data_IF_998543028616
#
_entry.id   IF_998543028616
#
_cell.length_a   1.000
_cell.length_b   1.000
_cell.length_c   1.000
_cell.angle_alpha   90.00
_cell.angle_beta   90.00
_cell.angle_gamma   90.00
#
_symmetry.space_group_name_H-M   'P 1'
#
loop_
_entity.id
_entity.type
_entity.pdbx_description
1 polymer ?
#
# COMPACT_ATOMS: atom_id res chain seq x y z
N UNK A 1 2.69 34.96 -7.78
CA UNK A 1 3.16 33.32 -8.80
C UNK A 1 4.04 34.09 -9.95
N UNK A 2 4.81 32.56 -10.42
CA UNK A 2 6.30 33.06 -11.00
C UNK A 2 5.60 32.20 -12.54
N UNK A 3 5.24 33.37 -13.72
CA UNK A 3 5.27 32.80 -15.07
C UNK A 3 6.51 31.59 -15.32
N UNK A 4 5.74 30.69 -16.77
CA UNK A 4 6.84 30.21 -17.13
C UNK A 4 8.47 30.52 -17.84
N UNK A 5 8.27 31.82 -18.16
CA UNK A 5 9.22 32.62 -18.53
C UNK A 5 10.01 33.01 -17.61
N UNK A 6 9.20 33.22 -16.12
CA UNK A 6 10.04 33.88 -14.93
C UNK A 6 10.91 32.45 -14.06
N UNK A 7 10.00 31.11 -14.61
CA UNK A 7 10.96 30.20 -13.65
C UNK A 7 12.16 29.59 -14.73
N UNK A 8 11.95 30.00 -16.33
CA UNK A 8 12.86 29.89 -17.15
C UNK A 8 14.06 30.93 -16.67
N UNK A 9 13.93 32.01 -16.31
CA UNK A 9 14.75 33.14 -15.89
C UNK A 9 15.80 32.36 -14.62
N UNK A 10 15.14 31.99 -13.48
CA UNK A 10 15.70 31.72 -12.43
C UNK A 10 16.06 30.41 -12.84
N UNK A 11 15.75 29.56 -13.45
CA UNK A 11 17.03 28.59 -13.81
C UNK A 11 17.95 29.10 -14.72
N UNK A 12 17.87 29.75 -15.86
CA UNK A 12 19.52 30.50 -16.36
C UNK A 12 20.17 31.38 -15.44
N UNK A 13 19.57 31.77 -14.53
CA UNK A 13 20.27 32.66 -13.46
C UNK A 13 21.17 31.41 -12.47
N UNK A 14 20.59 30.61 -12.10
CA UNK A 14 21.40 29.26 -11.13
C UNK A 14 21.95 28.73 -12.09
N UNK A 15 21.78 28.12 -13.56
CA UNK A 15 22.63 27.36 -14.12
C UNK A 15 24.24 28.56 -14.98
N UNK A 16 23.97 29.81 -14.98
CA UNK A 16 25.15 30.60 -14.87
C UNK A 16 26.00 30.83 -13.79
N UNK A 17 25.68 30.42 -12.23
CA UNK A 17 25.94 30.18 -11.44
C UNK A 17 26.86 28.64 -11.31
N UNK A 18 26.65 27.94 -12.61
CA UNK A 18 27.33 26.71 -12.49
C UNK A 18 26.21 26.01 -11.16
N UNK A 19 25.04 26.12 -11.19
CA UNK A 19 24.62 25.15 -10.31
C UNK A 19 23.66 24.48 -11.38
N UNK A 20 23.36 23.06 -10.73
CA UNK A 20 22.42 22.44 -11.16
C UNK A 20 21.00 22.85 -10.96
N UNK A 21 19.76 22.08 -11.62
CA UNK A 21 18.78 22.78 -11.16
C UNK A 21 17.55 21.75 -11.75
N UNK A 22 16.88 21.25 -10.68
CA UNK A 22 15.90 20.18 -10.73
C UNK A 22 13.94 20.84 -10.64
N UNK A 23 13.57 20.68 -11.67
CA UNK A 23 12.26 21.20 -11.38
C UNK A 23 10.88 20.02 -12.02
N UNK A 24 10.32 20.21 -10.51
CA UNK A 24 9.47 19.69 -10.63
C UNK A 24 8.51 19.10 -11.84
N UNK A 25 8.06 18.92 -12.34
CA UNK A 25 7.42 18.89 -13.24
C UNK A 25 5.61 19.10 -13.57
N UNK A 26 5.40 20.76 -13.49
CA UNK A 26 4.34 20.90 -13.94
C UNK A 26 3.65 21.36 -15.26
N UNK A 27 4.71 21.19 -16.16
CA UNK A 27 4.65 21.44 -17.50
C UNK A 27 3.78 19.95 -18.34
N UNK A 28 2.97 19.47 -18.18
CA UNK A 28 2.17 18.18 -18.90
C UNK A 28 1.96 18.47 -20.06
N UNK A 29 2.15 19.65 -21.03
CA UNK A 29 2.25 19.80 -21.79
C UNK A 29 3.72 19.90 -22.78
N UNK A 30 3.48 19.37 -24.00
CA UNK A 30 5.00 19.27 -25.00
C UNK A 30 4.70 20.86 -25.74
N UNK A 31 4.51 21.93 -26.10
CA UNK A 31 4.24 22.93 -26.00
C UNK A 31 5.20 23.91 -24.72
N UNK A 32 4.64 23.59 -23.30
CA UNK A 32 5.29 24.17 -22.33
C UNK A 32 6.76 23.69 -22.28
N UNK A 33 6.98 22.54 -22.36
CA UNK A 33 8.40 21.51 -22.42
C UNK A 33 8.98 22.46 -23.28
N UNK A 34 8.65 22.57 -24.59
CA UNK A 34 9.29 23.09 -25.77
C UNK A 34 10.13 24.16 -25.39
N UNK A 35 9.12 25.06 -25.63
CA UNK A 35 9.54 26.74 -24.66
C UNK A 35 10.15 26.90 -23.71
N UNK A 36 10.18 26.19 -23.02
CA UNK A 36 10.94 26.46 -21.47
C UNK A 36 12.22 25.96 -22.18
N UNK A 37 12.61 25.26 -22.57
CA UNK A 37 13.74 24.62 -23.33
C UNK A 37 14.18 25.16 -24.29
N UNK A 38 14.15 25.76 -25.25
CA UNK A 38 14.35 26.72 -26.27
C UNK A 38 14.78 27.99 -24.85
N UNK A 39 13.90 28.46 -24.26
CA UNK A 39 14.29 29.79 -23.32
C UNK A 39 15.52 29.36 -22.51
N UNK A 40 16.22 28.43 -22.08
CA UNK A 40 16.51 27.91 -21.24
C UNK A 40 17.96 27.61 -22.40
N UNK A 41 18.23 26.72 -22.99
CA UNK A 41 19.14 26.65 -24.18
C UNK A 41 19.80 27.89 -25.02
N UNK A 42 18.90 28.31 -25.17
CA UNK A 42 19.34 29.72 -26.01
C UNK A 42 19.88 30.97 -24.99
N UNK A 43 20.06 30.62 -23.35
CA UNK A 43 20.80 31.45 -22.72
C UNK A 43 21.92 31.27 -21.76
N UNK A 44 21.79 29.87 -21.92
CA UNK A 44 23.13 29.05 -21.43
C UNK A 44 23.60 27.80 -22.46
N UNK A 45 23.34 27.72 -23.71
CA UNK A 45 24.21 27.12 -24.48
C UNK A 45 24.82 25.45 -24.25
N UNK A 46 25.65 25.53 -23.05
CA UNK A 46 25.78 25.10 -22.94
C UNK A 46 25.74 23.52 -22.04
N UNK A 47 24.45 24.15 -21.33
CA UNK A 47 23.81 23.34 -20.58
C UNK A 47 23.03 21.93 -20.81
N UNK A 48 22.87 20.67 -20.57
CA UNK A 48 22.73 19.07 -20.60
C UNK A 48 21.22 19.25 -19.51
N UNK A 49 19.91 19.47 -20.78
CA UNK A 49 18.53 18.82 -20.18
C UNK A 49 18.57 17.17 -20.32
N UNK A 50 18.53 16.43 -19.24
CA UNK A 50 17.50 15.32 -18.59
C UNK A 50 16.35 15.53 -18.13
N UNK A 51 15.24 14.77 -19.11
CA UNK A 51 14.08 14.51 -18.40
C UNK A 51 13.98 13.14 -17.88
N UNK A 52 13.64 13.05 -16.72
CA UNK A 52 13.82 11.93 -15.69
C UNK A 52 11.90 11.61 -15.92
N UNK A 53 11.60 10.28 -16.21
CA UNK A 53 9.85 9.87 -15.85
C UNK A 53 10.10 8.85 -14.75
N UNK A 54 9.41 9.07 -14.28
CA UNK A 54 9.23 8.32 -12.71
C UNK A 54 8.03 7.22 -12.67
N UNK A 55 8.51 6.24 -13.16
CA UNK A 55 7.32 5.19 -13.13
C UNK A 55 6.94 4.21 -12.31
N UNK A 56 5.77 3.96 -11.47
CA UNK A 56 5.94 2.62 -10.67
C UNK A 56 5.94 1.66 -11.24
N UNK A 57 7.18 1.05 -10.77
CA UNK A 57 7.27 -0.60 -11.67
C UNK A 57 6.23 -1.88 -11.84
N UNK A 58 5.22 -1.43 -10.91
CA UNK A 58 4.14 -2.63 -10.79
C UNK A 58 3.02 -1.99 -10.99
N UNK A 59 2.87 -0.95 -11.80
CA UNK A 59 1.52 -0.14 -11.39
C UNK A 59 0.81 0.46 -10.53
N UNK A 60 -0.43 0.08 -11.48
CA UNK A 60 -1.85 0.98 -10.69
C UNK A 60 -1.82 0.01 -8.69
N UNK A 61 -1.77 -1.20 -8.78
CA UNK A 61 -1.76 -1.63 -7.78
C UNK A 61 -0.68 -1.07 -6.60
N UNK A 62 0.87 -1.20 -7.04
CA UNK A 62 1.67 0.06 -6.82
C UNK A 62 0.89 1.26 -5.82
N UNK A 63 0.64 1.71 -7.05
CA UNK A 63 0.04 3.47 -6.76
C UNK A 63 -1.04 2.97 -5.58
N UNK A 64 -2.08 2.07 -5.23
CA UNK A 64 -2.91 1.97 -4.47
C UNK A 64 -2.47 1.25 -3.19
N UNK A 65 -1.28 0.33 -2.89
CA UNK A 65 -0.83 -0.20 -1.86
C UNK A 65 -0.04 1.48 -1.02
N UNK A 66 0.68 1.92 -2.11
CA UNK A 66 1.35 3.50 -1.52
C UNK A 66 0.27 4.17 -1.31
N UNK A 67 -0.53 4.17 -1.24
CA UNK A 67 -1.86 5.29 -0.82
C UNK A 67 -2.53 4.64 0.68
N UNK A 68 -2.22 3.72 0.27
CA UNK A 68 -2.58 3.16 1.85
C UNK A 68 -1.73 3.18 3.03
N UNK A 69 -0.63 3.14 2.51
CA UNK A 69 0.80 3.57 3.96
C UNK A 69 0.75 4.69 4.17
N UNK A 70 0.40 5.40 3.48
CA UNK A 70 0.18 7.30 3.37
C UNK A 70 -0.92 7.58 4.43
N UNK A 71 -1.88 7.05 4.34
CA UNK A 71 -3.35 7.25 5.21
C UNK A 71 -3.17 6.46 6.14
N UNK A 72 -2.40 4.97 6.42
CA UNK A 72 -1.91 4.59 7.52
C UNK A 72 -0.73 5.47 8.35
N UNK A 73 -0.01 6.16 7.64
CA UNK A 73 1.41 7.29 8.30
C UNK A 73 0.53 8.30 8.60
N UNK A 74 -0.40 9.15 8.71
CA UNK A 74 -1.57 10.12 8.59
C UNK A 74 -0.89 11.32 7.53
N UNK A 75 -0.43 11.03 5.95
CA UNK A 75 0.32 11.75 5.51
C UNK A 75 -0.89 12.28 4.62
N UNK A 76 -2.13 11.53 4.26
CA UNK A 76 -2.91 12.18 4.03
C UNK A 76 -4.35 12.24 4.47
N UNK A 77 -5.18 13.57 3.94
CA UNK A 77 -6.45 13.70 4.94
C UNK A 77 -7.79 13.48 4.43
N UNK A 78 -7.31 13.28 3.24
CA UNK A 78 -8.70 13.24 1.85
C UNK A 78 -8.96 12.00 1.07
N UNK A 79 -10.13 11.19 1.20
CA UNK A 79 -10.99 11.03 0.48
C UNK A 79 -10.92 9.97 -0.95
N UNK A 80 -12.34 8.91 -1.12
CA UNK A 80 -12.20 7.95 -2.35
C UNK A 80 -12.27 8.52 -3.79
N UNK A 81 -12.53 9.96 -3.87
CA UNK A 81 -11.96 10.59 -5.11
C UNK A 81 -10.35 10.64 -5.68
N UNK A 82 -9.91 10.42 -5.02
CA UNK A 82 -8.22 10.30 -5.43
C UNK A 82 -8.45 8.80 -6.18
N UNK A 83 -9.18 7.70 -6.24
CA UNK A 83 -9.14 6.52 -6.52
C UNK A 83 -9.30 6.79 -8.28
N UNK A 84 -10.62 6.86 -8.49
CA UNK A 84 -11.00 7.60 -9.88
C UNK A 84 -10.31 8.14 -10.73
N UNK A 85 -9.54 9.35 -9.89
CA UNK A 85 -8.80 9.74 -10.71
C UNK A 85 -7.50 9.24 -11.16
N UNK A 86 -7.08 8.85 -10.46
CA UNK A 86 -5.74 7.95 -10.31
C UNK A 86 -5.65 7.09 -11.45
N UNK A 87 -7.20 6.24 -11.37
CA UNK A 87 -7.22 4.62 -12.13
C UNK A 87 -6.99 5.61 -13.69
N UNK A 88 -7.59 7.14 -14.06
CA UNK A 88 -7.35 7.66 -15.17
C UNK A 88 -5.63 7.96 -15.92
N UNK A 89 -5.19 7.99 -14.63
CA UNK A 89 -3.60 7.44 -15.01
C UNK A 89 -2.68 6.45 -15.96
N UNK A 90 -3.85 5.64 -15.89
CA UNK A 90 -3.05 4.06 -16.19
C UNK A 90 -3.81 3.26 -17.41
N UNK A 91 -3.68 2.77 -18.09
CA UNK A 91 -4.05 2.13 -19.34
C UNK A 91 -5.20 0.82 -18.66
N UNK A 92 -6.08 0.31 -19.81
CA UNK A 92 -7.20 -0.52 -19.42
C UNK A 92 -6.54 -2.06 -18.40
N UNK A 93 -5.03 -2.30 -18.77
CA UNK A 93 -4.45 -3.58 -17.99
C UNK A 93 -3.98 -2.82 -16.72
N UNK A 94 -4.24 -1.33 -16.38
CA UNK A 94 -3.69 -0.75 -15.14
C UNK A 94 -2.39 -0.84 -14.72
N UNK A 95 -1.65 -1.55 -15.77
CA UNK A 95 -0.23 -2.07 -15.53
C UNK A 95 0.98 -1.03 -16.36
N UNK A 96 0.47 0.13 -17.10
CA UNK A 96 0.87 1.20 -17.88
C UNK A 96 0.22 2.27 -17.42
N UNK A 97 1.21 3.66 -17.58
CA UNK A 97 0.79 5.01 -17.48
C UNK A 97 -0.27 4.99 -18.62
N UNK A 98 -1.15 5.46 -19.06
CA UNK A 98 -1.95 6.08 -20.25
C UNK A 98 -1.41 7.16 -20.75
N UNK A 99 -0.57 7.70 -21.48
CA UNK A 99 0.00 9.06 -22.06
C UNK A 99 -1.31 9.63 -23.37
N UNK A 100 -1.95 8.36 -24.03
CA UNK A 100 -2.66 8.68 -24.99
C UNK A 100 -3.66 9.43 -24.95
N UNK A 101 -4.67 9.25 -23.98
CA UNK A 101 -5.97 9.81 -23.44
C UNK A 101 -5.92 11.28 -22.89
N UNK A 102 -4.78 12.03 -22.70
CA UNK A 102 -4.61 13.35 -23.23
C UNK A 102 -4.26 13.58 -21.94
N UNK A 103 -4.59 12.94 -20.96
CA UNK A 103 -3.68 13.55 -19.08
C UNK A 103 -2.41 14.24 -19.19
N UNK A 104 -1.31 13.68 -20.22
CA UNK A 104 -0.04 14.49 -19.72
C UNK A 104 0.73 13.58 -20.96
N UNK A 105 1.01 14.68 -21.94
CA UNK A 105 1.73 14.66 -23.27
C UNK A 105 2.83 13.82 -23.07
N UNK A 106 2.92 12.75 -23.71
CA UNK A 106 4.26 11.84 -23.56
C UNK A 106 5.65 12.26 -23.99
N UNK A 107 6.80 12.69 -23.11
CA UNK A 107 7.84 13.11 -23.55
C UNK A 107 8.27 12.18 -24.47
N UNK A 108 9.34 13.34 -25.19
CA UNK A 108 9.96 12.67 -26.29
C UNK A 108 11.41 13.23 -26.66
N UNK A 109 12.64 12.84 -26.99
CA UNK A 109 13.63 13.15 -27.19
C UNK A 109 13.98 14.36 -28.33
N UNK A 110 12.77 14.08 -29.91
CA UNK A 110 12.14 15.34 -30.49
C UNK A 110 12.48 16.52 -29.69
N UNK A 111 11.82 17.15 -28.55
CA UNK A 111 11.94 17.97 -27.50
C UNK A 111 13.62 18.44 -26.83
N UNK A 112 14.64 17.86 -27.28
CA UNK A 112 15.72 18.04 -27.35
C UNK A 112 16.44 17.91 -25.61
N UNK A 113 16.09 16.72 -24.81
CA UNK A 113 16.64 16.16 -23.93
C UNK A 113 16.77 14.66 -24.30
N UNK A 114 17.32 14.21 -23.02
CA UNK A 114 18.19 12.64 -22.79
C UNK A 114 16.99 12.28 -22.11
N UNK A 115 16.17 11.32 -22.02
CA UNK A 115 15.28 10.58 -21.75
C UNK A 115 16.13 9.64 -20.48
N UNK A 116 15.66 9.71 -19.34
CA UNK A 116 15.40 8.46 -18.78
C UNK A 116 14.77 8.04 -17.86
N UNK A 117 14.12 6.95 -17.82
CA UNK A 117 12.85 5.90 -17.08
C UNK A 117 13.27 5.55 -16.21
N UNK A 118 12.89 6.10 -14.85
CA UNK A 118 13.28 5.30 -13.44
C UNK A 118 11.94 4.42 -12.92
N UNK A 119 11.91 3.17 -12.98
CA UNK A 119 11.24 2.65 -12.55
C UNK A 119 11.65 2.15 -10.82
N UNK A 120 10.37 2.89 -10.01
CA UNK A 120 10.42 2.75 -8.97
C UNK A 120 9.77 1.92 -7.96
N UNK A 121 10.06 0.50 -7.03
CA UNK A 121 9.75 0.12 -6.73
C UNK A 121 8.61 0.86 -5.55
N UNK A 122 7.86 -0.39 -4.80
CA UNK A 122 7.11 0.13 -3.92
C UNK A 122 7.73 0.49 -2.73
N UNK A 123 8.12 1.77 -2.27
CA UNK A 123 8.57 1.92 -0.97
C UNK A 123 7.60 2.74 -0.02
N UNK A 124 7.89 2.45 1.41
CA UNK A 124 7.14 3.02 2.47
C UNK A 124 8.44 3.86 3.16
N UNK A 125 8.11 4.77 4.22
CA UNK A 125 8.57 5.82 5.38
C UNK A 125 8.76 4.48 6.64
N UNK A 126 9.59 4.24 7.51
CA UNK A 126 8.75 3.61 8.93
C UNK A 126 10.23 4.03 9.56
N UNK A 127 10.33 4.00 10.35
CA UNK A 127 11.22 3.60 11.27
C UNK A 127 11.95 2.37 11.93
N UNK A 128 11.08 1.21 11.73
CA UNK A 128 10.60 0.35 12.24
C UNK A 128 10.68 -0.55 10.73
N UNK A 129 11.07 -1.93 11.31
CA UNK A 129 10.71 -3.26 10.07
C UNK A 129 9.18 -3.94 10.33
N UNK A 130 8.77 -4.34 9.12
CA UNK A 130 7.27 -5.00 9.13
C UNK A 130 7.35 -6.42 9.30
N UNK A 131 7.67 -6.93 10.80
CA UNK A 131 7.82 -8.42 11.05
C UNK A 131 6.83 -9.08 12.08
N UNK A 132 6.28 -8.28 12.60
CA UNK A 132 4.92 -8.46 13.40
C UNK A 132 4.12 -9.73 12.97
N UNK A 133 3.66 -10.74 13.21
CA UNK A 133 2.59 -11.62 12.50
C UNK A 133 1.38 -11.20 13.21
N UNK A 134 0.46 -11.53 12.12
CA UNK A 134 -1.01 -11.66 12.74
C UNK A 134 -1.87 -12.62 12.30
N UNK A 135 -3.12 -12.52 13.64
CA UNK A 135 -4.29 -13.44 13.02
C UNK A 135 -5.50 -12.30 12.09
N UNK A 136 -5.30 -12.99 11.02
CA UNK A 136 -6.27 -12.23 10.90
C UNK A 136 -8.02 -12.90 10.74
N UNK A 137 -9.27 -12.16 11.20
CA UNK A 137 -10.42 -13.15 11.15
C UNK A 137 -11.65 -12.32 10.52
N UNK A 138 -12.40 -12.84 9.58
CA UNK A 138 -13.20 -12.31 9.12
C UNK A 138 -14.13 -12.38 10.01
N UNK A 139 -14.73 -11.09 10.04
CA UNK A 139 -15.46 -11.01 11.36
C UNK A 139 -17.21 -11.66 11.08
N UNK A 140 -17.56 -11.59 9.94
CA UNK A 140 -18.88 -12.40 9.26
C UNK A 140 -18.97 -14.26 9.82
N UNK A 141 -17.77 -14.42 9.65
CA UNK A 141 -17.44 -15.63 9.46
C UNK A 141 -17.29 -16.16 10.73
N UNK A 142 -16.80 -15.94 11.87
CA UNK A 142 -16.52 -15.79 13.53
C UNK A 142 -17.80 -16.61 14.05
N UNK A 143 -18.54 -16.04 13.58
CA UNK A 143 -19.54 -15.72 14.76
C UNK A 143 -20.68 -17.02 14.59
N UNK A 144 -21.87 -17.48 14.99
CA UNK A 144 -22.76 -18.44 15.01
C UNK A 144 -23.95 -17.90 14.80
N UNK A 145 -25.10 -18.76 14.69
CA UNK A 145 -26.38 -17.91 14.53
C UNK A 145 -27.22 -17.31 15.69
N UNK A 146 -26.27 -17.93 16.86
CA UNK A 146 -26.39 -17.66 17.90
C UNK A 146 -25.91 -15.99 18.61
N UNK A 147 -25.06 -15.47 17.92
CA UNK A 147 -23.90 -14.70 17.41
C UNK A 147 -22.52 -14.78 19.11
N UNK A 148 -22.54 -16.15 18.82
CA UNK A 148 -21.55 -17.02 20.07
C UNK A 148 -20.35 -17.30 18.71
N UNK A 149 -19.05 -17.01 19.27
CA UNK A 149 -17.74 -17.52 18.79
C UNK A 149 -17.84 -18.99 18.34
N UNK A 150 -17.93 -19.31 16.85
CA UNK A 150 -17.30 -21.07 16.64
C UNK A 150 -16.84 -21.55 17.36
N UNK A 151 -16.84 -22.57 17.44
CA UNK A 151 -16.16 -23.88 18.31
C UNK A 151 -14.28 -23.17 17.93
N UNK A 152 -13.47 -23.28 18.32
CA UNK A 152 -12.27 -23.44 18.62
C UNK A 152 -11.80 -21.73 18.18
N UNK A 153 -12.55 -20.91 18.17
CA UNK A 153 -12.25 -19.78 17.32
C UNK A 153 -11.73 -18.56 19.07
N UNK A 154 -11.92 -18.48 19.83
CA UNK A 154 -11.37 -18.29 21.00
C UNK A 154 -10.34 -19.28 21.43
N UNK A 155 -10.51 -20.65 21.41
CA UNK A 155 -9.18 -21.41 21.97
C UNK A 155 -7.80 -20.93 20.72
N UNK A 156 -8.06 -20.87 19.73
CA UNK A 156 -7.09 -20.24 18.63
C UNK A 156 -6.50 -19.44 18.85
N UNK A 157 -7.36 -17.92 19.55
CA UNK A 157 -7.17 -16.58 19.66
C UNK A 157 -5.87 -17.00 20.94
N UNK A 158 -6.15 -17.64 22.00
CA UNK A 158 -5.53 -17.91 23.44
C UNK A 158 -4.04 -18.83 22.79
N UNK A 159 -4.15 -19.56 22.11
CA UNK A 159 -2.91 -20.46 21.41
C UNK A 159 -1.96 -19.79 20.81
N UNK A 160 -2.85 -19.14 20.22
CA UNK A 160 -2.29 -18.11 18.73
C UNK A 160 -1.07 -17.03 19.99
N UNK A 161 -2.67 -16.24 20.73
CA UNK A 161 -1.26 -15.30 21.69
C UNK A 161 -0.47 -15.97 22.59
N UNK A 162 -0.39 -17.16 22.77
CA UNK A 162 0.90 -17.41 23.86
C UNK A 162 1.77 -17.99 22.83
N UNK A 163 1.97 -18.05 21.71
CA UNK A 163 2.95 -18.90 20.86
C UNK A 163 3.73 -17.30 20.00
N UNK A 164 2.31 -16.42 20.22
CA UNK A 164 2.49 -15.17 19.53
C UNK A 164 2.62 -13.70 19.91
N UNK A 165 3.22 -13.36 21.52
CA UNK A 165 2.98 -12.48 22.28
C UNK A 165 3.42 -11.20 22.17
N UNK A 166 3.69 -10.92 20.60
CA UNK A 166 4.10 -9.34 20.26
C UNK A 166 3.34 -9.18 18.92
N UNK A 167 2.12 -10.27 18.62
CA UNK A 167 1.49 -10.58 17.16
C UNK A 167 -0.04 -9.74 17.61
N UNK A 168 -0.56 -9.56 16.78
CA UNK A 168 -1.70 -8.95 16.50
C UNK A 168 -3.13 -9.99 16.00
N UNK A 169 -4.17 -9.87 16.70
CA UNK A 169 -5.47 -10.37 16.41
C UNK A 169 -5.93 -9.52 15.66
N UNK A 170 -6.39 -9.25 14.66
CA UNK A 170 -7.34 -8.24 14.15
C UNK A 170 -8.59 -8.73 12.67
N UNK A 171 -9.49 -8.33 13.68
CA UNK A 171 -11.03 -8.95 12.99
C UNK A 171 -11.32 -7.97 12.46
N UNK A 172 -11.76 -8.41 11.07
CA UNK A 172 -12.18 -7.71 9.46
C UNK A 172 -13.38 -7.53 9.16
N UNK A 173 -13.99 -6.75 9.16
CA UNK A 173 -15.11 -6.64 8.75
C UNK A 173 -15.38 -6.25 7.20
N UNK A 174 -16.40 -6.31 6.58
CA UNK A 174 -16.88 -6.26 5.12
C UNK A 174 -18.66 -5.43 5.55
N UNK A 175 -18.53 -4.39 4.69
CA UNK A 175 -19.76 -3.58 4.94
C UNK A 175 -21.09 -3.94 4.19
N UNK A 176 -20.40 -4.76 3.27
CA UNK A 176 -21.86 -5.30 2.10
C UNK A 176 -22.54 -6.21 2.83
N UNK A 177 -22.19 -6.92 3.73
CA UNK A 177 -22.95 -7.89 4.26
C UNK A 177 -23.75 -7.49 5.43
N UNK A 178 -23.45 -5.96 6.08
CA UNK A 178 -24.41 -5.43 6.41
C UNK A 178 -25.65 -4.68 5.77
N UNK A 179 -25.62 -3.82 4.61
CA UNK A 179 -26.19 -3.93 3.68
C UNK A 179 -27.34 -5.14 2.86
N UNK A 180 -26.67 -6.37 3.30
CA UNK A 180 -27.34 -7.71 2.80
C UNK A 180 -28.39 -7.69 3.79
N UNK A 181 -28.35 -7.27 5.02
CA UNK A 181 -29.13 -7.45 6.46
C UNK A 181 -28.83 -8.68 7.29
N UNK A 182 -27.72 -9.08 7.10
CA UNK A 182 -27.29 -10.20 7.83
C UNK A 182 -26.50 -9.81 8.87
N UNK A 183 -26.39 -7.93 9.28
CA UNK A 183 -25.62 -7.15 10.63
C UNK A 183 -27.09 -5.92 10.09
N UNK A 184 -28.15 -5.73 9.95
CA UNK A 184 -28.59 -4.78 10.21
C UNK A 184 -29.31 -3.92 11.66
N UNK A 185 -29.17 -4.69 12.09
CA UNK A 185 -29.55 -4.30 13.53
C UNK A 185 -28.69 -3.48 15.07
N UNK A 186 -28.77 -1.90 15.48
CA UNK A 186 -27.72 -1.76 16.37
C UNK A 186 -27.07 -2.81 17.54
N UNK A 187 -28.65 -4.07 17.60
CA UNK A 187 -28.25 -4.77 19.20
C UNK A 187 -27.08 -6.26 18.54
N UNK A 188 -26.95 -6.35 16.89
CA UNK A 188 -25.82 -7.12 16.38
C UNK A 188 -24.74 -6.27 16.66
N UNK A 189 -24.26 -5.30 16.29
CA UNK A 189 -23.20 -4.89 16.39
C UNK A 189 -22.54 -4.40 18.00
N UNK A 190 -23.39 -3.85 18.62
CA UNK A 190 -23.31 -4.35 20.20
C UNK A 190 -23.09 -5.53 20.96
N UNK A 191 -23.94 -6.70 20.72
CA UNK A 191 -23.32 -7.95 21.18
C UNK A 191 -22.33 -7.96 20.52
N UNK A 192 -21.55 -8.03 19.15
CA UNK A 192 -20.46 -8.03 18.91
C UNK A 192 -19.36 -7.39 19.54
N UNK A 193 -19.28 -5.82 19.62
CA UNK A 193 -18.57 -5.78 20.58
C UNK A 193 -18.12 -5.82 22.09
N UNK A 194 -18.99 -6.85 22.75
CA UNK A 194 -19.24 -7.76 23.90
C UNK A 194 -18.46 -8.44 23.40
N UNK A 195 -18.26 -9.82 22.46
CA UNK A 195 -17.83 -10.46 22.23
C UNK A 195 -16.45 -10.34 22.31
N UNK A 196 -15.90 -9.54 21.36
CA UNK A 196 -14.77 -9.28 21.09
C UNK A 196 -13.91 -8.64 22.20
N UNK A 197 -15.01 -7.63 23.38
CA UNK A 197 -14.16 -7.38 24.68
C UNK A 197 -14.02 -8.86 25.60
N UNK A 198 -15.09 -10.16 25.53
CA UNK A 198 -15.01 -11.32 26.53
C UNK A 198 -14.03 -11.94 25.66
N UNK A 199 -13.44 -11.72 24.88
CA UNK A 199 -12.68 -12.50 23.89
C UNK A 199 -11.00 -11.69 24.67
N UNK A 200 -11.10 -10.16 24.78
CA UNK A 200 -9.55 -9.91 25.38
C UNK A 200 -9.44 -9.84 26.52
N UNK A 201 -10.86 -9.83 27.32
CA UNK A 201 -10.96 -10.57 29.19
C UNK A 201 -10.14 -11.77 29.18
N UNK A 202 -10.58 -12.65 28.49
CA UNK A 202 -10.02 -14.05 28.63
C UNK A 202 -8.60 -14.70 28.27
N UNK A 203 -8.74 -14.07 26.86
CA UNK A 203 -7.18 -14.53 26.41
C UNK A 203 -5.83 -13.26 27.53
N UNK A 204 -6.38 -12.63 27.71
CA UNK A 204 -5.51 -11.03 28.21
C UNK A 204 -4.40 -10.57 27.38
N UNK A 205 -5.21 -10.61 26.06
CA UNK A 205 -4.25 -10.15 24.69
C UNK A 205 -5.00 -9.09 24.17
N UNK A 206 -4.36 -7.86 23.75
CA UNK A 206 -5.00 -7.01 22.77
C UNK A 206 -5.53 -7.47 21.50
N UNK A 207 -6.89 -7.45 21.15
CA UNK A 207 -7.70 -7.52 20.24
C UNK A 207 -8.35 -6.62 19.35
N UNK A 208 -8.24 -6.53 17.99
CA UNK A 208 -7.82 -5.53 17.42
C UNK A 208 -9.44 -5.50 16.56
N UNK A 209 -10.29 -4.57 15.73
CA UNK A 209 -11.46 -4.59 14.88
C UNK A 209 -11.05 -3.27 14.01
N UNK A 210 -11.29 -3.65 12.60
CA UNK A 210 -11.21 -2.44 11.60
C UNK A 210 -12.72 -2.88 10.73
N UNK A 211 -13.33 -1.70 10.51
CA UNK A 211 -14.48 -1.85 10.12
C UNK A 211 -14.48 -0.46 9.25
N UNK A 212 -15.31 -0.24 8.04
CA UNK A 212 -15.67 0.90 7.55
C UNK A 212 -16.95 1.59 8.26
N UNK A 213 -16.44 2.89 8.07
CA UNK A 213 -16.37 4.03 8.90
C UNK A 213 -18.30 4.28 8.46
N UNK A 214 -19.40 4.31 9.22
CA UNK A 214 -20.66 4.58 8.67
C UNK A 214 -21.05 6.07 7.88
N UNK A 215 -21.57 5.96 7.00
CA UNK A 215 -21.33 7.50 6.38
C UNK A 215 -20.32 7.83 5.28
N UNK A 216 -19.24 7.37 5.86
CA UNK A 216 -17.96 7.64 4.66
C UNK A 216 -17.71 6.26 3.90
N UNK A 217 -16.86 6.17 2.35
CA UNK A 217 -16.55 5.39 1.64
C UNK A 217 -14.90 4.84 1.44
N UNK A 218 -14.43 3.87 1.79
CA UNK A 218 -13.01 3.98 2.25
C UNK A 218 -12.78 3.67 0.73
N UNK A 219 -13.01 4.16 -0.67
CA UNK A 219 -12.49 3.42 -1.58
C UNK A 219 -12.70 2.32 -2.22
N UNK A 220 -12.62 1.88 -3.56
CA UNK A 220 -13.00 0.36 -3.62
C UNK A 220 -11.56 -0.61 -3.86
N UNK A 221 -10.74 -0.04 -3.55
CA UNK A 221 -9.36 -0.90 -3.00
C UNK A 221 -9.23 -1.70 -1.63
N UNK A 222 -9.92 -0.76 -0.80
CA UNK A 222 -10.02 -0.78 0.74
C UNK A 222 -11.38 -2.17 0.66
N UNK A 223 -12.06 -2.56 -0.01
CA UNK A 223 -13.39 -2.90 0.16
C UNK A 223 -12.97 -5.01 -0.43
N UNK A 224 -12.92 -5.51 0.32
CA UNK A 224 -12.84 -7.36 -0.04
C UNK A 224 -13.71 -7.22 -1.48
N UNK A 225 -12.89 -7.99 -2.44
CA UNK A 225 -11.84 -8.52 -2.23
C UNK A 225 -10.07 -8.12 -2.58
N UNK A 226 -10.21 -6.91 -2.34
CA UNK A 226 -9.28 -5.58 -3.13
C UNK A 226 -8.14 -5.75 -1.30
N UNK A 227 -7.58 -5.74 -1.48
CA UNK A 227 -6.03 -5.90 -0.17
C UNK A 227 -5.92 -4.51 0.46
N UNK A 228 -6.40 -3.69 0.31
CA UNK A 228 -6.40 -2.06 0.73
C UNK A 228 -6.11 -2.31 2.06
N UNK A 229 -7.33 -2.77 2.81
CA UNK A 229 -7.02 -3.06 4.29
C UNK A 229 -6.03 -3.64 4.65
N UNK A 230 -5.42 -4.90 4.30
CA UNK A 230 -4.50 -5.41 4.52
C UNK A 230 -3.15 -4.57 4.33
N UNK A 231 -3.23 -3.67 3.32
CA UNK A 231 -2.06 -2.34 2.92
C UNK A 231 -1.81 -1.99 4.17
N UNK A 232 -3.09 -1.04 4.53
CA UNK A 232 -3.29 -0.22 5.66
C UNK A 232 -2.86 -0.67 6.99
N UNK A 233 -3.31 -1.67 7.43
CA UNK A 233 -3.10 -2.92 8.50
C UNK A 233 -1.43 -3.21 8.65
N UNK A 234 -0.98 -3.22 7.54
CA UNK A 234 0.46 -3.42 7.47
C UNK A 234 1.50 -2.80 7.47
N UNK A 235 0.97 -1.68 7.57
CA UNK A 235 1.76 -0.27 7.73
C UNK A 235 1.47 0.29 9.30
N UNK A 236 0.48 0.44 9.88
CA UNK A 236 -0.17 0.58 10.98
C UNK A 236 0.24 -0.22 12.28
N UNK A 237 0.31 -1.51 11.81
CA UNK A 237 0.39 -2.64 13.23
C UNK A 237 2.29 -2.86 12.36
N UNK A 238 2.86 -2.68 11.93
CA UNK A 238 4.25 -3.16 11.31
C UNK A 238 4.27 -4.69 10.95
N UNK A 239 3.31 -5.35 9.92
CA UNK A 239 2.55 -6.49 10.16
C UNK A 239 3.68 -7.31 9.04
N UNK A 240 4.47 -8.25 9.63
CA UNK A 240 4.92 -9.38 8.19
C UNK A 240 3.57 -10.24 7.88
N UNK A 241 2.76 -9.78 6.56
CA UNK A 241 2.16 -10.39 5.88
C UNK A 241 2.47 -12.00 5.73
N UNK A 242 3.79 -12.36 5.40
CA UNK A 242 4.32 -13.27 4.78
C UNK A 242 5.20 -13.87 6.24
N UNK A 243 4.75 -13.56 7.41
CA UNK A 243 5.23 -14.85 8.25
C UNK A 243 4.57 -16.03 8.50
N UNK A 244 4.98 -17.08 8.58
CA UNK A 244 4.78 -18.07 9.12
C UNK A 244 3.61 -18.25 10.38
N UNK A 245 3.65 -17.62 11.11
CA UNK A 245 2.82 -17.78 11.94
C UNK A 245 1.24 -16.40 11.61
N UNK A 246 1.49 -15.79 10.48
CA UNK A 246 0.30 -15.10 10.25
C UNK A 246 -0.18 -15.41 9.49
N UNK A 247 -1.66 -15.43 10.02
CA UNK A 247 -2.76 -16.69 8.85
C UNK A 247 -3.98 -15.68 8.98
N UNK A 248 -4.72 -16.13 7.36
CA UNK A 248 -6.33 -15.25 7.58
C UNK A 248 -7.23 -16.65 7.28
N UNK A 249 -7.78 -16.33 8.65
CA UNK A 249 -9.34 -17.33 8.72
C UNK A 249 -10.52 -16.54 8.12
N UNK A 250 -10.89 -17.01 7.02
CA UNK A 250 -12.01 -16.41 6.15
C UNK A 250 -13.39 -16.96 6.39
N UNK A 251 -14.50 -17.28 5.57
CA UNK A 251 -15.31 -17.55 5.45
C UNK A 251 -16.37 -17.55 3.89
N UNK A 252 -16.04 -16.35 3.63
CA UNK A 252 -16.40 -16.20 2.34
C UNK A 252 -15.19 -16.23 0.85
N UNK A 253 -15.54 -15.77 -0.23
CA UNK A 253 -14.25 -15.83 -1.21
C UNK A 253 -13.83 -14.53 -1.48
N UNK A 254 -15.03 -13.30 -1.42
CA UNK A 254 -13.67 -12.50 -1.02
C UNK A 254 -12.73 -11.98 -0.37
N UNK A 255 -12.94 -12.40 1.12
CA UNK A 255 -11.97 -12.35 1.92
C UNK A 255 -11.39 -13.55 1.37
N UNK A 256 -10.96 -14.57 1.15
CA UNK A 256 -9.72 -15.31 0.28
C UNK A 256 -9.41 -14.90 -0.48
N UNK A 257 -10.20 -14.17 -1.62
CA UNK A 257 -9.17 -13.58 -2.77
C UNK A 257 -8.15 -12.25 -1.94
N UNK A 258 -8.95 -11.50 -1.17
CA UNK A 258 -8.32 -10.32 -0.52
C UNK A 258 -6.53 -10.90 0.42
N UNK A 259 -6.54 -12.03 0.94
CA UNK A 259 -5.65 -13.39 1.39
C UNK A 259 -4.97 -13.03 0.33
N UNK A 260 -4.94 -13.51 -0.52
CA UNK A 260 -4.39 -14.13 -1.83
C UNK A 260 -3.69 -13.27 -2.88
N UNK A 261 -4.24 -12.33 -2.87
CA UNK A 261 -3.93 -10.72 -3.48
C UNK A 261 -2.48 -9.88 -2.42
N UNK A 262 -2.73 -10.15 -1.10
CA UNK A 262 -1.72 -9.75 -0.35
C UNK A 262 -0.74 -10.84 0.01
N UNK A 263 -0.67 -12.29 -0.65
CA UNK A 263 0.54 -13.24 -0.01
C UNK A 263 0.40 -13.45 1.00
N UNK A 264 -1.12 -13.69 1.74
CA UNK A 264 -1.40 -14.20 2.71
C UNK A 264 -1.86 -15.41 3.22
N UNK A 265 -1.49 -16.40 4.11
CA UNK A 265 -1.91 -17.86 4.37
C UNK A 265 -3.01 -17.81 5.04
N UNK A 266 -3.71 -18.64 4.02
CA UNK A 266 -5.30 -18.29 4.23
C UNK A 266 -6.30 -19.78 4.57
N UNK A 267 -7.06 -19.59 5.64
CA UNK A 267 -7.76 -21.44 5.96
C UNK A 267 -8.91 -20.65 6.10
N UNK A 268 -10.41 -21.84 5.36
CA UNK A 268 -11.41 -21.26 5.98
C UNK A 268 -11.86 -22.11 7.13
N UNK A 269 -12.98 -20.63 7.46
CA UNK A 269 -13.43 -21.46 9.21
C UNK A 269 -14.07 -22.86 9.10
N UNK A 270 -14.17 -23.25 8.38
CA UNK A 270 -15.59 -24.62 8.25
C UNK A 270 -14.46 -25.53 8.25
N UNK A 271 -12.95 -25.35 7.80
CA UNK A 271 -11.88 -26.56 8.11
C UNK A 271 -11.07 -25.89 9.45
N UNK A 272 -11.08 -24.83 10.29
CA UNK A 272 -10.76 -24.84 11.34
C UNK A 272 -11.03 -26.29 12.65
N UNK A 273 -10.44 -27.52 12.46
CA UNK A 273 -10.96 -28.38 13.48
C UNK A 273 -10.28 -27.99 15.05
N UNK A 274 -8.86 -27.43 14.75
CA UNK A 274 -8.05 -27.57 16.18
C UNK A 274 -7.32 -26.48 15.86
N UNK A 275 -7.45 -25.56 17.11
CA UNK A 275 -6.11 -24.33 17.01
C UNK A 275 -4.62 -24.99 16.66
N UNK A 276 -4.03 -25.78 16.54
CA UNK A 276 -2.75 -26.37 16.33
C UNK A 276 -2.72 -26.57 14.60
N UNK A 277 -3.86 -26.76 14.18
CA UNK A 277 -3.78 -26.79 12.52
C UNK A 277 -3.24 -25.06 12.29
N UNK A 278 -3.29 -24.05 12.93
CA UNK A 278 -2.77 -22.75 12.16
C UNK A 278 -1.32 -22.53 12.68
N UNK A 279 -1.06 -22.75 13.54
CA UNK A 279 0.03 -23.10 14.95
C UNK A 279 1.54 -23.72 13.67
N UNK A 280 0.73 -24.77 13.48
CA UNK A 280 1.45 -26.18 12.50
C UNK A 280 1.88 -25.63 11.09
N UNK A 281 1.02 -24.49 10.51
CA UNK A 281 1.58 -24.19 9.72
C UNK A 281 0.29 -24.26 8.29
N UNK A 282 -0.71 -25.14 8.58
CA UNK A 282 -1.46 -25.67 7.87
C UNK A 282 -2.59 -24.45 7.34
N UNK A 283 -2.95 -24.57 6.26
CA UNK A 283 -3.77 -23.63 5.30
C UNK A 283 -2.96 -23.01 4.10
N UNK A 284 -3.40 -22.34 2.84
CA UNK A 284 -3.43 -22.01 1.90
C UNK A 284 -2.22 -20.93 1.92
N UNK A 285 -0.86 -21.23 1.24
CA UNK A 285 0.15 -20.08 0.96
C UNK A 285 0.07 -19.67 -0.34
N UNK A 286 -0.49 -18.70 -0.41
CA UNK A 286 -0.60 -18.10 -1.78
C UNK A 286 0.90 -17.61 -2.49
N UNK A 287 1.11 -17.57 -3.29
CA UNK A 287 2.52 -16.77 -4.25
C UNK A 287 2.49 -15.06 -3.58
N UNK A 288 3.66 -14.75 -3.15
CA UNK A 288 3.52 -13.41 -2.24
C UNK A 288 3.95 -12.43 -3.64
N UNK A 289 3.06 -11.63 -4.05
CA UNK A 289 3.15 -10.34 -5.15
C UNK A 289 4.50 -10.00 -5.26
N UNK A 290 4.89 -9.66 -6.47
CA UNK A 290 6.23 -9.24 -6.98
C UNK A 290 6.68 -7.90 -6.22
N UNK A 291 5.85 -7.26 -6.19
CA UNK A 291 5.79 -5.92 -5.66
C UNK A 291 6.13 -5.53 -3.95
N UNK A 292 5.62 -6.90 -3.49
CA UNK A 292 5.33 -7.02 -2.00
C UNK A 292 6.67 -7.71 -1.46
N UNK A 293 7.35 -8.50 -2.63
CA UNK A 293 9.17 -9.12 -2.26
C UNK A 293 9.88 -7.99 -2.48
N UNK A 294 9.70 -7.06 -3.26
CA UNK A 294 10.88 -5.84 -3.41
C UNK A 294 10.73 -4.62 -2.98
N UNK A 295 9.84 -4.71 -1.79
CA UNK A 295 9.30 -3.34 -0.96
C UNK A 295 11.20 -3.19 -0.10
N UNK A 296 10.78 -1.50 -0.41
CA UNK A 296 11.95 -0.84 -0.13
C UNK A 296 11.39 0.11 1.22
N UNK A 297 11.80 -0.40 2.38
CA UNK A 297 11.80 0.68 3.74
C UNK A 297 11.99 1.16 3.70
N UNK A 298 12.45 2.43 4.06
CA UNK A 298 13.27 3.96 4.22
C UNK A 298 12.85 4.32 5.43
N UNK A 299 14.16 5.21 5.86
CA UNK A 299 13.96 5.85 7.31
C UNK A 299 12.87 6.83 6.74
N UNK A 300 12.29 7.50 7.26
CA UNK A 300 11.54 9.09 7.05
C UNK A 300 13.21 9.92 7.38
N UNK A 301 12.75 10.83 6.24
CA UNK A 301 14.33 11.67 6.50
C UNK A 301 13.82 13.18 7.32
N UNK A 302 14.59 13.08 8.75
CA UNK A 302 14.62 13.43 9.78
C UNK A 302 15.65 14.93 9.20
N UNK A 303 15.15 16.27 8.52
CA UNK A 303 15.78 17.32 8.29
C UNK A 303 14.79 18.39 9.09
N UNK A 304 13.77 18.07 9.44
CA UNK A 304 13.01 19.27 10.34
C UNK A 304 12.70 18.54 11.74
N UNK A 305 13.51 18.90 12.63
CA UNK A 305 13.35 18.44 14.50
C UNK A 305 13.80 16.88 14.71
N UNK A 306 14.53 17.19 16.12
CA UNK A 306 14.76 16.07 16.73
C UNK A 306 14.17 15.61 17.02
N UNK A 307 13.44 14.81 16.15
CA UNK A 307 11.95 13.74 16.88
C UNK A 307 12.70 12.56 17.14
N UNK A 308 13.29 12.23 17.98
CA UNK A 308 13.41 11.04 18.40
C UNK A 308 12.18 10.32 18.02
N UNK A 309 12.78 8.92 17.21
CA UNK A 309 11.67 7.91 16.84
C UNK A 309 10.69 7.52 18.34
N UNK A 310 9.69 7.94 18.02
CA UNK A 310 8.67 7.69 19.26
C UNK A 310 9.22 5.85 19.09
N UNK A 311 9.21 5.69 19.73
CA UNK A 311 8.90 3.87 20.24
C UNK A 311 7.44 3.96 19.80
N UNK A 312 7.07 2.60 18.55
CA UNK A 312 5.74 2.82 17.79
C UNK A 312 5.16 2.21 19.09
N UNK A 313 4.47 3.32 19.90
CA UNK A 313 3.12 3.14 20.34
C UNK A 313 2.30 2.50 19.41
N UNK A 314 1.86 1.56 20.01
CA UNK A 314 0.75 0.50 19.08
C UNK A 314 -0.49 1.69 18.74
N UNK A 315 -1.19 1.30 17.64
CA UNK A 315 -2.28 2.22 17.44
C UNK A 315 -3.03 2.18 18.17
N UNK A 316 -4.07 3.89 18.23
CA UNK A 316 -4.45 4.03 19.12
C UNK A 316 -4.25 4.29 20.93
N UNK A 317 -3.20 3.96 21.44
CA UNK A 317 -2.62 4.15 22.43
C UNK A 317 -2.33 5.36 23.17
N UNK A 318 -2.74 6.65 23.30
CA UNK A 318 -2.44 7.60 23.67
C UNK A 318 -2.87 7.29 25.18
N UNK A 319 -1.85 7.57 26.09
CA UNK A 319 -2.35 7.46 27.84
C UNK A 319 -3.13 8.05 28.47
N UNK A 320 -3.77 9.14 27.44
CA UNK A 320 -4.61 10.44 28.05
C UNK A 320 -6.01 9.67 27.44
N UNK A 321 -6.51 8.62 26.78
CA UNK A 321 -7.38 8.16 26.04
C UNK A 321 -8.14 7.25 27.33
N UNK A 322 -9.66 7.75 28.22
CA UNK A 322 -9.91 6.79 28.82
C UNK A 322 -10.71 5.67 28.16
N UNK A 323 -10.68 4.40 28.85
CA UNK A 323 -10.81 3.23 28.00
C UNK A 323 -12.50 3.24 28.63
N UNK A 324 -13.23 4.05 27.75
CA UNK A 324 -14.91 3.87 27.92
C UNK A 324 -15.17 2.85 27.41
N UNK A 325 -16.08 1.78 28.11
CA UNK A 325 -16.93 0.71 27.84
C UNK A 325 -16.03 -0.51 27.57
N UNK A 326 -14.69 0.08 27.54
CA UNK A 326 -13.87 -1.76 27.41
C UNK A 326 -12.94 -1.51 26.13
N UNK A 327 -12.74 -0.48 25.41
CA UNK A 327 -12.41 -0.34 24.31
C UNK A 327 -11.77 1.14 23.95
N UNK A 328 -10.94 1.03 23.11
CA UNK A 328 -10.41 2.40 22.41
C UNK A 328 -10.65 2.05 21.14
N UNK A 329 -11.48 3.71 19.97
CA UNK A 329 -11.69 3.41 18.93
C UNK A 329 -11.29 5.06 17.82
N UNK A 330 -10.64 4.52 17.05
CA UNK A 330 -10.18 5.99 16.06
C UNK A 330 -10.46 5.55 14.98
N UNK A 331 -11.18 7.29 14.44
CA UNK A 331 -11.78 6.94 12.68
C UNK A 331 -10.88 7.49 12.13
N UNK A 332 -10.32 7.27 10.88
CA UNK A 332 -9.45 7.73 9.76
C UNK A 332 -9.94 8.60 8.80
N UNK A 333 -9.10 9.14 7.76
CA UNK A 333 -9.81 10.53 7.04
C UNK A 333 -10.08 9.26 5.54
N UNK A 334 -9.40 8.07 5.34
CA UNK A 334 -9.38 6.58 4.64
C UNK A 334 -11.09 6.30 4.64
N UNK A 335 -11.80 6.57 5.71
CA UNK A 335 -13.04 5.89 6.44
C UNK A 335 -13.30 4.70 6.74
N UNK A 336 -11.87 4.07 6.61
CA UNK A 336 -11.87 3.12 7.93
C UNK A 336 -12.03 3.55 9.66
N UNK A 337 -12.45 2.62 10.38
CA UNK A 337 -12.71 2.52 11.82
C UNK A 337 -11.99 1.23 12.80
N UNK A 338 -11.00 1.46 13.42
CA UNK A 338 -10.44 0.95 14.22
C UNK A 338 -10.67 0.78 15.48
N UNK A 339 -11.12 -0.27 16.78
CA UNK A 339 -10.80 -0.46 17.64
C UNK A 339 -9.98 -1.26 18.09
N UNK A 340 -9.60 -0.97 19.32
CA UNK A 340 -8.53 -1.59 20.24
C UNK A 340 -9.18 -2.64 21.22
N UNK A 341 -9.84 -3.79 21.32
CA UNK A 341 -10.12 -4.16 23.04
C UNK A 341 -9.56 -4.77 23.60
N UNK A 342 -8.90 -4.25 25.22
CA UNK A 342 -7.80 -4.64 26.39
C UNK A 342 -8.98 -4.90 27.45
N UNK A 343 -8.34 -5.60 28.48
CA UNK A 343 -8.63 -5.98 29.88
C UNK A 343 -8.54 -4.73 30.45
N UNK A 344 -7.18 -4.04 30.93
CA UNK A 344 -7.34 -3.10 31.20
C UNK A 344 -6.09 -1.92 31.06
N UNK A 345 -5.56 -1.23 31.57
CA UNK A 345 -4.67 -0.15 30.52
C UNK A 345 -3.62 -0.77 30.98
N UNK A 346 -3.25 -1.33 32.40
CA UNK A 346 -2.24 -1.86 33.12
C UNK A 346 -1.80 -2.87 32.25
N UNK A 347 -2.54 -3.84 31.63
CA UNK A 347 -1.99 -4.97 31.14
C UNK A 347 -1.91 -4.60 29.45
N UNK A 348 -2.79 -3.20 28.66
CA UNK A 348 -2.47 -3.07 27.63
C UNK A 348 -1.11 -2.21 27.68
N UNK A 349 -0.82 -1.32 28.78
CA UNK A 349 0.41 -0.74 28.65
C UNK A 349 1.65 -1.57 28.78
N UNK A 350 1.33 -3.01 29.68
CA UNK A 350 2.59 -3.76 29.79
C UNK A 350 2.98 -4.51 28.51
N UNK A 351 1.92 -4.59 27.72
CA UNK A 351 1.54 -5.35 26.02
C UNK A 351 2.42 -4.53 25.57
N UNK A 352 2.49 -2.89 25.25
CA UNK A 352 2.84 -2.28 24.33
C UNK A 352 4.60 -2.20 24.61
N UNK A 353 4.69 -2.06 26.27
CA UNK A 353 6.19 -2.46 26.46
C UNK A 353 6.97 -3.26 25.97
N UNK A 354 6.39 -4.59 25.81
CA UNK A 354 6.66 -6.01 25.51
C UNK A 354 7.05 -5.77 23.71
N UNK A 355 5.88 -4.88 22.99
CA UNK A 355 5.85 -5.08 21.75
C UNK A 355 7.39 -4.02 21.28
N UNK A 356 7.03 -2.86 22.15
CA UNK A 356 8.48 -1.66 22.06
C UNK A 356 9.70 -2.54 22.30
N UNK A 357 9.82 -3.40 23.06
CA UNK A 357 11.59 -4.44 23.03
C UNK A 357 11.70 -5.01 22.13
N UNK A 358 10.71 -5.27 20.93
CA UNK A 358 11.08 -6.71 20.32
C UNK A 358 10.80 -5.76 18.96
N UNK A 359 10.29 -4.67 18.95
CA UNK A 359 10.39 -3.91 17.80
C UNK A 359 11.78 -3.49 16.97
N UNK A 360 11.90 -4.34 15.82
CA UNK A 360 13.28 -3.95 15.11
C UNK A 360 13.45 -2.24 14.55
N UNK A 361 13.88 -1.40 14.95
CA UNK A 361 14.72 -0.40 13.79
C UNK A 361 15.11 -0.77 12.93
N UNK A 362 14.62 -0.20 11.53
CA UNK A 362 15.10 -0.40 10.47
C UNK A 362 16.35 -1.15 9.94
N UNK A 363 17.54 0.15 10.82
CA UNK A 363 18.61 0.05 10.92
C UNK A 363 19.41 -0.88 11.37
N UNK A 364 18.49 -1.54 11.94
CA UNK A 364 19.44 -2.60 13.15
C UNK A 364 19.43 -4.26 12.10
N UNK A 365 20.66 -4.62 12.01
CA UNK A 365 20.67 -5.99 11.82
C UNK A 365 19.62 -7.15 12.57
N UNK A 366 19.39 -8.01 11.51
CA UNK A 366 18.59 -9.10 12.19
C UNK A 366 17.04 -8.44 12.15
N UNK A 367 16.55 -9.46 13.22
CA UNK A 367 15.21 -9.36 13.96
C UNK A 367 14.80 -9.41 15.27
N UNK A 368 14.59 -8.73 15.88
CA UNK A 368 14.66 -8.68 17.69
C UNK A 368 13.04 -9.69 18.07
N UNK A 369 12.67 -9.80 16.78
CA UNK A 369 11.43 -10.87 17.39
C UNK A 369 11.53 -12.70 17.21
N UNK A 370 12.81 -12.41 16.23
CA UNK A 370 13.47 -13.88 16.09
C UNK A 370 13.94 -14.71 17.75
N UNK A 371 14.37 -13.84 18.75
CA UNK A 371 13.95 -14.14 19.78
C UNK A 371 13.50 -14.71 20.96
N UNK A 372 11.96 -14.34 20.39
CA UNK A 372 10.78 -15.01 21.00
C UNK A 372 10.16 -16.60 20.39
N UNK A 373 10.60 -16.04 19.29
CA UNK A 373 10.08 -17.12 18.15
C UNK A 373 10.94 -17.78 17.62
N UNK A 374 11.97 -18.87 18.10
CA UNK A 374 12.84 -19.60 17.86
C UNK A 374 12.71 -20.47 16.89
N UNK A 375 11.23 -20.69 16.39
CA UNK A 375 10.77 -21.89 15.48
C UNK A 375 10.97 -21.14 13.97
N UNK A 376 11.13 -19.44 14.08
CA UNK A 376 11.85 -19.56 12.62
C UNK A 376 12.90 -18.78 12.02
N UNK A 377 14.30 -18.74 13.15
CA UNK A 377 15.12 -18.90 13.32
C UNK A 377 15.88 -20.51 12.89
N UNK A 378 15.25 -21.56 13.62
CA UNK A 378 16.01 -23.28 13.31
C UNK A 378 15.41 -23.14 11.64
N UNK A 379 14.27 -22.46 10.99
CA UNK A 379 13.68 -23.50 9.84
C UNK A 379 14.13 -22.91 8.77
N UNK A 380 15.26 -21.24 8.77
CA UNK A 380 16.01 -21.23 7.40
C UNK A 380 17.05 -21.42 7.52
N UNK A 381 18.02 -22.10 8.71
CA UNK A 381 18.76 -23.05 8.42
C UNK A 381 18.73 -23.97 7.10
N UNK A 382 17.46 -24.87 7.69
CA UNK A 382 17.26 -26.23 7.08
C UNK A 382 16.71 -25.84 5.40
N UNK A 383 16.62 -24.97 5.23
CA UNK A 383 16.22 -24.52 3.56
C UNK A 383 17.39 -23.98 2.68
N UNK A 384 18.95 -23.79 3.26
CA UNK A 384 19.79 -23.82 2.98
C UNK A 384 20.46 -24.43 2.15
N UNK A 385 20.13 -25.20 2.25
CA UNK A 385 21.08 -26.44 1.45
C UNK A 385 20.40 -27.20 0.24
N UNK A 386 19.43 -26.21 -0.92
CA UNK A 386 19.25 -26.81 -2.23
C UNK A 386 20.39 -25.45 -2.91
N UNK A 387 21.27 -26.54 -3.46
CA UNK A 387 22.97 -26.06 -3.88
C UNK A 387 22.81 -25.22 -5.30
N UNK A 388 23.04 -23.70 -5.12
CA UNK A 388 23.01 -23.56 -6.35
C UNK A 388 24.00 -24.28 -7.49
N UNK A 389 23.02 -24.08 -8.61
CA UNK A 389 23.66 -24.71 -10.32
C UNK A 389 23.55 -22.97 -10.55
N UNK A 390 24.36 -22.15 -11.22
CA UNK A 390 24.79 -21.19 -12.11
C UNK A 390 24.79 -21.85 -13.14
N UNK A 391 23.58 -21.17 -13.98
CA UNK A 391 23.58 -21.31 -15.60
C UNK A 391 23.10 -20.19 -15.94
N UNK A 392 23.91 -19.41 -16.85
CA UNK A 392 23.77 -18.33 -17.36
C UNK A 392 23.04 -18.41 -18.61
N UNK A 393 22.37 -16.96 -19.43
CA UNK A 393 20.97 -16.94 -19.64
C UNK A 393 21.21 -17.46 -21.43
N UNK A 394 20.12 -18.83 -21.63
CA UNK A 394 19.83 -18.84 -22.98
C UNK A 394 18.70 -19.77 -23.13
N UNK A 395 17.47 -19.69 -22.80
CA UNK A 395 16.49 -20.89 -23.55
C UNK A 395 14.99 -20.78 -22.99
N UNK A 396 14.34 -19.90 -23.56
CA UNK A 396 12.44 -20.19 -23.58
C UNK A 396 12.11 -21.44 -24.33
N UNK A 397 12.27 -22.10 -22.83
CA UNK A 397 11.35 -23.40 -23.00
C UNK A 397 10.13 -23.53 -22.06
N UNK A 398 9.12 -22.34 -22.54
CA UNK A 398 8.13 -22.58 -21.57
C UNK A 398 7.02 -23.26 -21.94
N UNK A 399 6.63 -24.80 -21.47
CA UNK A 399 5.90 -25.72 -21.62
C UNK A 399 4.16 -25.00 -21.31
N UNK A 400 3.85 -24.38 -22.14
CA UNK A 400 2.96 -23.60 -22.15
C UNK A 400 1.67 -25.01 -21.88
N UNK A 401 0.59 -24.90 -20.99
CA UNK A 401 -0.26 -26.00 -20.62
C UNK A 401 -1.76 -25.91 -22.00
N UNK A 402 -1.88 -26.66 -22.23
CA UNK A 402 -2.51 -27.15 -23.84
C UNK A 402 -3.84 -26.21 -23.46
N UNK A 403 -4.68 -25.87 -22.53
CA UNK A 403 -5.47 -24.77 -22.58
C UNK A 403 -5.48 -23.54 -22.72
N UNK A 404 -4.51 -23.43 -22.88
CA UNK A 404 -3.89 -21.65 -23.10
C UNK A 404 -3.57 -21.72 -25.07
N UNK A 405 -3.60 -22.69 -25.40
CA UNK A 405 -3.75 -22.38 -27.29
C UNK A 405 -5.48 -22.36 -27.91
N UNK A 406 -5.13 -21.05 -28.23
CA UNK A 406 -6.52 -20.56 -28.83
C UNK A 406 -6.68 -21.71 -30.30
N UNK A 407 -8.01 -22.17 -30.30
CA UNK A 407 -8.75 -22.75 -31.68
C UNK A 407 -8.53 -22.01 -32.55
N UNK A 408 -7.51 -21.99 -33.46
CA UNK A 408 -7.58 -21.39 -34.78
C UNK A 408 -8.71 -22.39 -35.38
N UNK A 409 -10.31 -20.88 -35.69
CA UNK A 409 -11.17 -21.45 -36.65
C UNK A 409 -10.24 -20.65 -38.15
N UNK A 410 -10.19 -20.92 -39.37
CA UNK A 410 -10.01 -20.60 -40.45
C UNK A 410 -11.35 -20.12 -41.30
N UNK A 411 -10.84 -19.00 -41.94
CA UNK A 411 -12.02 -18.53 -42.93
C UNK A 411 -13.53 -17.75 -42.95
N UNK A 412 -13.71 -16.81 -43.60
CA UNK A 412 -13.12 -16.25 -44.99
C UNK A 412 -13.27 -15.07 -45.64
N UNK A 413 -12.37 -14.81 -46.38
CA UNK A 413 -12.59 -13.73 -47.31
C UNK A 413 -13.72 -13.05 -47.74
N UNK A 414 -13.99 -11.57 -47.54
CA UNK A 414 -14.20 -11.17 -49.26
C UNK A 414 -14.24 -9.02 -49.04
N UNK A 415 -13.34 -8.47 -49.91
CA UNK A 415 -13.52 -7.61 -50.81
C UNK A 415 -14.45 -6.42 -50.17
N UNK A 416 -13.66 -5.12 -50.10
CA UNK A 416 -14.45 -3.86 -51.56
C UNK A 416 -14.47 -2.40 -50.40
N UNK A 417 -13.98 -1.92 -51.08
CA UNK A 417 -14.21 -0.19 -51.26
C UNK A 417 -13.93 0.87 -50.25
N UNK A 418 -13.28 1.75 -50.39
CA UNK A 418 -13.56 3.22 -50.55
C UNK A 418 -14.18 3.78 -50.24
N UNK A 419 -14.80 4.81 -49.32
CA UNK A 419 -16.09 5.81 -49.65
C UNK A 419 -15.16 7.11 -48.31
N UNK A 420 -14.63 8.19 -48.79
CA UNK A 420 -14.51 9.32 -48.34
C UNK A 420 -15.59 9.78 -47.78
N UNK A 421 -15.42 10.35 -46.53
CA UNK A 421 -16.59 11.15 -45.57
C UNK A 421 -16.00 12.13 -44.75
N UNK A 422 -15.46 13.63 -45.46
CA UNK A 422 -15.58 14.99 -44.62
C UNK A 422 -16.85 15.24 -44.14
N UNK A 423 -17.19 15.63 -42.35
CA UNK A 423 -17.86 16.33 -42.02
C UNK A 423 -17.34 17.05 -40.78
N UNK A 424 -17.68 18.12 -40.97
CA UNK A 424 -17.14 19.40 -40.11
C UNK A 424 -18.49 19.19 -39.14
N UNK A 425 -17.91 19.13 -37.81
CA UNK A 425 -19.16 19.55 -37.45
C UNK A 425 -18.65 21.07 -35.92
N UNK A 426 -18.75 21.88 -36.00
CA UNK A 426 -18.38 23.29 -35.13
C UNK A 426 -18.89 23.35 -33.81
N UNK A 427 -18.05 23.48 -33.27
CA UNK A 427 -18.89 24.11 -31.58
C UNK A 427 -19.72 24.09 -30.97
N UNK A 428 -19.36 23.90 -29.55
CA UNK A 428 -19.99 24.79 -28.32
C UNK A 428 -18.81 24.37 -27.69
N UNK A 429 -18.46 26.39 -27.01
CA UNK A 429 -18.13 26.01 -25.55
C UNK A 429 -18.15 25.36 -24.71
N UNK A 430 -16.79 25.15 -23.83
CA UNK A 430 -17.16 25.13 -22.16
C UNK A 430 -16.01 25.23 -21.54
N UNK A 431 -16.16 26.49 -21.04
CA UNK A 431 -15.67 27.23 -19.71
C UNK A 431 -14.31 26.47 -19.20
N UNK A 432 -12.67 26.99 -19.78
CA UNK A 432 -11.97 27.25 -19.05
C UNK A 432 -11.70 28.05 -17.84
N UNK A 433 -11.82 26.99 -16.92
CA UNK A 433 -11.55 27.58 -15.54
C UNK A 433 -10.14 27.58 -15.01
N UNK A 434 -9.83 28.80 -14.89
CA UNK A 434 -8.32 29.38 -14.48
C UNK A 434 -7.76 28.86 -13.27
N UNK A 435 -7.59 27.45 -12.91
CA UNK A 435 -6.53 27.12 -11.82
C UNK A 435 -5.39 27.92 -11.92
N UNK A 436 -5.07 28.89 -11.00
CA UNK A 436 -4.35 29.30 -10.72
C UNK A 436 -3.04 28.45 -10.04
N UNK A 437 -1.60 28.23 -10.22
CA UNK A 437 -0.79 27.53 -9.07
C UNK A 437 -0.07 28.34 -8.97
N UNK A 438 0.32 27.98 -7.72
CA UNK A 438 1.81 28.83 -7.47
C UNK A 438 3.05 27.74 -7.08
N UNK A 439 3.94 28.07 -8.25
CA UNK A 439 5.25 27.44 -8.16
C UNK A 439 6.80 28.01 -7.62
N UNK A 440 6.70 26.74 -7.09
CA UNK A 440 8.63 26.84 -6.45
C UNK A 440 9.68 26.26 -6.82
N UNK A 441 10.53 27.26 -6.93
CA UNK A 441 11.67 27.03 -7.66
C UNK A 441 13.18 26.66 -6.51
N UNK A 442 13.80 25.70 -6.58
CA UNK A 442 14.87 25.46 -5.60
C UNK A 442 16.12 25.78 -6.51
N UNK A 443 17.36 26.33 -5.67
CA UNK A 443 18.77 26.06 -6.17
C UNK A 443 19.85 26.00 -5.40
N UNK A 444 20.72 24.75 -5.99
CA UNK A 444 21.61 24.57 -5.13
C UNK A 444 22.88 23.78 -6.40
N UNK A 445 23.96 23.15 -5.62
CA UNK A 445 25.30 22.73 -5.94
C UNK A 445 24.75 21.62 -5.85
N UNK A 446 25.88 20.42 -7.17
CA UNK A 446 25.74 19.30 -7.34
C UNK A 446 25.52 18.02 -5.83
N UNK A 447 26.42 18.86 -4.99
CA UNK A 447 26.20 17.82 -3.57
C UNK A 447 25.31 18.01 -3.30
N UNK A 448 24.70 18.73 -3.01
CA UNK A 448 23.56 19.83 -3.17
C UNK A 448 22.09 18.71 -3.74
N UNK A 449 22.61 19.24 -5.20
CA UNK A 449 21.09 18.56 -5.28
C UNK A 449 21.35 16.92 -5.76
N UNK A 450 22.09 16.18 -5.74
CA UNK A 450 22.37 15.15 -4.91
C UNK A 450 21.65 14.48 -4.20
N UNK A 451 22.03 15.15 -2.86
CA UNK A 451 21.56 15.80 -1.41
C UNK A 451 20.02 16.06 -0.67
N UNK A 452 19.35 17.06 -2.24
CA UNK A 452 18.11 17.13 -2.29
C UNK A 452 17.23 16.04 -3.50
N UNK A 453 17.93 15.58 -4.35
CA UNK A 453 17.54 14.66 -4.93
C UNK A 453 17.10 13.21 -4.34
N UNK A 454 17.97 12.75 -3.51
CA UNK A 454 17.99 11.88 -2.81
C UNK A 454 16.84 12.23 -1.35
N UNK A 455 16.89 13.92 -1.07
CA UNK A 455 15.78 14.09 0.41
C UNK A 455 14.28 14.53 -0.77
N UNK A 456 14.39 14.69 -1.86
CA UNK A 456 13.26 14.95 -2.69
C UNK A 456 12.95 13.65 -3.02
N UNK A 457 13.32 12.48 -3.29
CA UNK A 457 12.90 10.93 -3.02
C UNK A 457 12.87 10.39 -2.36
N UNK A 458 12.99 11.16 -1.22
CA UNK A 458 12.42 10.99 0.41
C UNK A 458 11.58 11.94 1.17
N UNK A 459 11.05 13.18 0.84
CA UNK A 459 10.24 14.18 0.35
C UNK A 459 9.10 13.99 -0.33
N UNK A 460 8.73 12.94 -0.65
CA UNK A 460 6.98 12.91 -1.31
C UNK A 460 6.95 12.36 0.17
N UNK A 461 6.07 13.36 0.49
CA UNK A 461 5.23 13.27 1.86
C UNK A 461 4.20 13.06 1.24
#
# INVERSE_FOLDING_TARGET
>A
EYGLRDIALKVVAALKQSKQVLINDELHSKLTRKSFLETVMKKVPSCRVQLVQVIPKYGFLQVMWSLQFSYAGGLLATNPKEEEHLRRWFDDSLKHIDYDSGFVDKPCEKEGYAMEILLVPLQVNSHFKLECPALFLQFEGVLNEKMEFRLNVEELCDHWATENPCGHILFISDDRNRTKGILSSSDESKTFMRCLKQLSLKIKHPVYYIQTSTGMSPGSFCVPPQPGILAFLQLQHLLNLHSQNTCYIFNDVNHMKMAEAAGVRHMKISALRSPDMVLNGHGLTPAVPAMLRTIVVKKPNVQHENIIPQIPTLPLFDLRHDIKDGYVSRKFDNGLEEYVFVKDIQSFSHYQEKCAQHVTPIDQPGSKLSTINPSEAIKKENVSTISKRSSSPDSFDVNIPHWMMNKMSRQGSKDGQCITGLKRSAGTHSDQNNCRSSKTVYVMSEKEAVEMARQLLLQVV
#
